data_IF_752226759772
#
_entry.id   IF_752226759772
#
_cell.length_a   1.000
_cell.length_b   1.000
_cell.length_c   1.000
_cell.angle_alpha   90.00
_cell.angle_beta   90.00
_cell.angle_gamma   90.00
#
_symmetry.space_group_name_H-M   'P 1'
#
loop_
_entity.id
_entity.type
_entity.pdbx_description
1 polymer ?
#
# COMPACT_ATOMS: atom_id res chain seq x y z
N UNK A 1 -1.34 -4.39 -43.02
CA UNK A 1 -0.41 -3.38 -42.23
C UNK A 1 0.83 -4.86 -41.60
N UNK A 2 1.85 -4.51 -42.28
CA UNK A 2 3.13 -5.08 -41.91
C UNK A 2 3.32 -5.14 -40.29
N UNK A 3 3.30 -6.41 -39.81
CA UNK A 3 4.04 -6.52 -38.39
C UNK A 3 5.39 -5.71 -38.18
N UNK A 4 5.84 -4.91 -38.10
CA UNK A 4 6.80 -4.82 -37.48
C UNK A 4 7.67 -5.32 -36.33
N UNK A 5 8.52 -6.50 -36.76
CA UNK A 5 9.32 -7.21 -35.80
C UNK A 5 9.97 -6.40 -34.72
N UNK A 6 9.75 -6.42 -33.54
CA UNK A 6 10.18 -5.53 -32.53
C UNK A 6 11.90 -6.38 -32.12
N UNK A 7 12.61 -5.57 -32.78
CA UNK A 7 13.92 -5.75 -32.09
C UNK A 7 14.52 -6.25 -31.10
N UNK A 8 14.57 -6.81 -30.45
CA UNK A 8 14.95 -7.73 -29.15
C UNK A 8 15.92 -6.63 -28.48
N UNK A 9 16.65 -6.83 -29.48
CA UNK A 9 18.08 -5.69 -29.43
C UNK A 9 18.09 -4.57 -29.33
N UNK A 10 17.01 -3.69 -29.88
CA UNK A 10 16.99 -2.59 -29.84
C UNK A 10 16.85 -1.59 -28.37
N UNK A 11 17.74 -0.34 -28.10
CA UNK A 11 17.84 0.41 -27.10
C UNK A 11 16.10 0.89 -26.70
N UNK A 12 15.60 -0.06 -25.54
CA UNK A 12 14.61 0.48 -25.11
C UNK A 12 14.72 1.95 -24.32
N UNK A 13 13.96 2.60 -24.86
CA UNK A 13 13.84 4.28 -24.92
C UNK A 13 13.82 4.19 -23.15
N UNK A 14 14.51 4.68 -22.44
CA UNK A 14 14.46 5.52 -20.78
C UNK A 14 13.75 6.34 -20.29
N UNK A 15 13.35 6.80 -21.52
CA UNK A 15 12.26 8.04 -20.77
C UNK A 15 11.22 7.67 -19.94
N UNK A 16 10.65 8.68 -19.44
CA UNK A 16 9.80 8.56 -18.51
C UNK A 16 8.32 8.13 -19.77
N UNK A 17 8.19 9.28 -20.69
CA UNK A 17 7.06 9.02 -21.73
C UNK A 17 7.42 7.63 -22.56
N UNK A 18 8.50 7.12 -22.77
CA UNK A 18 8.45 5.93 -23.22
C UNK A 18 8.33 4.92 -22.29
N UNK A 19 8.12 4.72 -21.36
CA UNK A 19 7.96 4.20 -19.80
C UNK A 19 6.03 3.86 -20.00
N UNK A 20 5.63 5.57 -19.91
CA UNK A 20 3.85 5.46 -19.80
C UNK A 20 3.38 4.73 -21.36
N UNK A 21 4.09 4.82 -22.41
CA UNK A 21 3.57 4.22 -23.74
C UNK A 21 3.90 2.42 -23.12
N UNK A 22 5.11 2.04 -23.14
CA UNK A 22 5.11 0.88 -23.05
C UNK A 22 4.14 0.30 -21.75
N UNK A 23 3.53 1.02 -20.71
CA UNK A 23 2.87 0.49 -19.53
C UNK A 23 1.16 0.66 -20.23
N UNK A 24 0.90 1.33 -21.03
CA UNK A 24 -0.39 1.54 -21.84
C UNK A 24 -0.61 0.53 -22.70
N UNK A 25 0.43 0.43 -23.69
CA UNK A 25 0.31 -1.18 -24.60
C UNK A 25 0.14 -2.49 -24.09
N UNK A 26 0.67 -2.63 -23.19
CA UNK A 26 0.69 -3.61 -22.39
C UNK A 26 -0.14 -3.80 -21.17
N UNK A 27 -1.47 -2.72 -21.29
CA UNK A 27 -2.05 -2.73 -20.22
C UNK A 27 -3.16 -4.19 -20.13
N UNK A 28 -3.18 -4.33 -20.95
CA UNK A 28 -4.20 -5.93 -21.07
C UNK A 28 -3.49 -7.28 -20.37
N UNK A 29 -2.10 -6.85 -20.79
CA UNK A 29 -1.39 -7.71 -20.02
C UNK A 29 -0.68 -7.36 -18.34
N UNK A 30 -0.85 -6.37 -18.29
CA UNK A 30 -0.57 -5.94 -16.49
C UNK A 30 -1.92 -6.43 -16.04
N UNK A 31 -3.44 -6.05 -16.64
CA UNK A 31 -4.36 -6.99 -15.87
C UNK A 31 -4.79 -7.73 -15.89
N UNK A 32 -3.74 -8.75 -16.87
CA UNK A 32 -4.02 -10.34 -16.58
C UNK A 32 -3.49 -10.84 -15.53
N UNK A 33 -2.41 -10.35 -15.64
CA UNK A 33 -1.23 -10.76 -14.76
C UNK A 33 -1.43 -10.61 -13.53
N UNK A 34 -1.79 -9.36 -13.21
CA UNK A 34 -2.35 -8.59 -11.55
C UNK A 34 -3.66 -9.78 -11.45
N UNK A 35 -4.27 -9.99 -12.24
CA UNK A 35 -5.53 -11.01 -11.94
C UNK A 35 -5.00 -12.29 -11.71
N UNK A 36 -4.02 -12.89 -12.01
CA UNK A 36 -3.30 -14.23 -11.68
C UNK A 36 -2.74 -14.52 -10.39
N UNK A 37 -1.35 -12.83 -10.11
CA UNK A 37 -1.17 -12.89 -9.35
C UNK A 37 -1.91 -12.75 -7.73
N UNK A 38 -2.99 -12.02 -7.71
CA UNK A 38 -3.73 -11.64 -7.14
C UNK A 38 -4.84 -13.70 -6.88
N UNK A 39 -5.28 -14.22 -7.63
CA UNK A 39 -5.34 -15.30 -7.70
C UNK A 39 -4.70 -16.61 -7.16
N UNK A 40 -2.88 -16.41 -7.77
CA UNK A 40 -2.23 -17.44 -7.40
C UNK A 40 -1.66 -17.44 -5.73
N UNK A 41 -2.05 -15.89 -5.01
CA UNK A 41 -1.69 -16.40 -3.59
C UNK A 41 -2.64 -16.93 -2.58
N UNK A 42 -3.84 -16.85 -3.42
CA UNK A 42 -4.80 -18.00 -2.92
C UNK A 42 -5.07 -19.50 -3.58
N UNK A 43 -4.34 -19.68 -4.77
CA UNK A 43 -4.21 -21.14 -5.30
C UNK A 43 -4.18 -22.38 -4.36
N UNK A 44 -5.13 -23.34 -3.88
CA UNK A 44 -4.97 -24.48 -3.60
C UNK A 44 -5.49 -24.43 -1.76
N UNK A 45 -6.06 -23.22 -1.17
CA UNK A 45 -6.52 -22.54 -0.17
C UNK A 45 -8.03 -22.87 -0.05
N UNK A 46 -8.17 -23.68 1.31
CA UNK A 46 -10.03 -23.60 1.06
C UNK A 46 -10.91 -22.93 0.70
N UNK A 47 -10.68 -21.70 1.50
CA UNK A 47 -11.60 -20.50 1.06
C UNK A 47 -11.09 -19.72 -0.15
N UNK A 48 -9.88 -19.94 -0.36
CA UNK A 48 -9.71 -19.16 -1.82
C UNK A 48 -9.53 -17.82 -1.23
N UNK A 49 -10.30 -17.03 -2.71
CA UNK A 49 -10.03 -15.51 -2.35
C UNK A 49 -10.81 -14.94 -0.90
N UNK A 50 -11.67 -15.72 -0.40
CA UNK A 50 -12.38 -15.32 0.78
C UNK A 50 -11.29 -14.81 1.94
N UNK A 51 -10.33 -15.19 1.99
CA UNK A 51 -9.11 -14.82 2.85
C UNK A 51 -8.69 -13.37 2.29
N UNK A 52 -8.66 -12.72 1.38
CA UNK A 52 -7.99 -11.49 1.09
C UNK A 52 -9.78 -10.34 1.77
N UNK A 53 -11.00 -10.88 2.59
CA UNK A 53 -11.28 -10.06 3.25
C UNK A 53 -11.34 -11.12 4.84
N UNK A 54 -11.42 -11.51 4.81
CA UNK A 54 -11.16 -12.43 6.15
C UNK A 54 -9.85 -12.05 6.94
N UNK A 55 -8.65 -11.82 5.75
CA UNK A 55 -7.58 -11.34 6.96
C UNK A 55 -7.40 -10.27 7.45
N UNK A 56 -8.30 -8.54 6.76
CA UNK A 56 -8.42 -7.17 7.52
C UNK A 56 -9.68 -7.34 8.20
N UNK A 57 -10.84 -8.27 8.50
CA UNK A 57 -11.50 -8.29 9.42
C UNK A 57 -11.27 -9.01 10.68
N UNK A 58 -10.50 -9.98 10.52
CA UNK A 58 -9.80 -10.71 11.67
C UNK A 58 -8.38 -9.23 12.04
N UNK A 59 -7.91 -8.70 11.17
CA UNK A 59 -7.05 -8.30 12.22
C UNK A 59 -7.32 -6.65 12.56
N UNK A 60 -8.66 -6.00 11.99
CA UNK A 60 -9.53 -4.97 12.37
C UNK A 60 -10.20 -5.23 13.93
N UNK A 61 -10.60 -6.57 14.07
CA UNK A 61 -11.05 -7.65 15.22
C UNK A 61 -9.67 -7.40 16.28
N UNK A 62 -8.92 -7.73 16.06
CA UNK A 62 -7.62 -8.18 17.14
C UNK A 62 -7.49 -6.65 17.53
N UNK A 63 -7.11 -5.59 16.14
CA UNK A 63 -7.07 -4.45 16.71
C UNK A 63 -8.12 -3.40 17.83
N UNK A 64 -9.60 -3.97 17.44
CA UNK A 64 -10.41 -3.06 18.46
C UNK A 64 -10.30 -3.92 19.83
N UNK A 65 -10.09 -5.21 19.69
CA UNK A 65 -9.75 -6.33 20.95
C UNK A 65 -8.80 -5.70 22.26
N UNK A 66 -7.56 -5.46 21.19
CA UNK A 66 -6.25 -5.42 21.87
C UNK A 66 -6.74 -3.58 22.33
N UNK A 67 -7.29 -3.08 21.85
CA UNK A 67 -7.31 -1.02 21.81
C UNK A 67 -7.92 -0.77 23.16
N UNK A 68 -9.17 -1.64 23.01
CA UNK A 68 -10.22 -1.47 23.40
C UNK A 68 -10.41 -2.31 25.03
N UNK A 69 -9.41 -3.57 24.64
CA UNK A 69 -9.92 -4.60 26.27
C UNK A 69 -8.33 -4.58 27.12
N UNK A 70 -7.41 -4.34 26.49
CA UNK A 70 -6.08 -4.67 27.15
C UNK A 70 -5.88 -3.62 27.15
N UNK A 71 -5.58 -2.16 26.97
CA UNK A 71 -5.07 -0.96 26.59
C UNK A 71 -5.95 -0.10 27.36
N UNK A 72 -7.11 -0.36 27.78
CA UNK A 72 -8.13 0.20 28.89
C UNK A 72 -7.36 1.26 30.02
N UNK A 73 -6.53 1.40 30.04
CA UNK A 73 -6.19 2.21 31.30
C UNK A 73 -5.01 3.08 31.40
N UNK A 74 -4.27 3.27 29.68
CA UNK A 74 -3.74 4.20 29.44
C UNK A 74 -3.39 5.19 28.48
N UNK A 75 -4.72 5.52 28.14
CA UNK A 75 -5.30 6.46 27.16
C UNK A 75 -6.21 7.22 27.54
N UNK A 76 -6.80 7.49 28.78
CA UNK A 76 -7.05 8.58 29.27
C UNK A 76 -8.50 8.08 30.04
N UNK A 77 -8.58 8.36 31.53
CA UNK A 77 -9.62 8.31 32.57
C UNK A 77 -10.65 9.67 31.78
N UNK A 78 -10.78 10.05 30.70
CA UNK A 78 -11.62 11.32 30.54
C UNK A 78 -12.54 10.59 29.21
N UNK A 79 -13.44 10.24 29.61
CA UNK A 79 -15.22 10.26 28.85
C UNK A 79 -15.02 9.06 27.73
N UNK A 80 -16.18 7.79 28.32
CA UNK A 80 -16.93 7.31 27.12
C UNK A 80 -16.12 6.29 26.39
N UNK A 81 -17.21 5.20 26.26
CA UNK A 81 -16.57 3.82 25.67
C UNK A 81 -16.46 3.91 23.92
N UNK A 82 -16.92 5.47 23.45
CA UNK A 82 -17.24 5.49 21.42
C UNK A 82 -15.98 6.36 21.46
N UNK A 83 -14.15 6.23 22.35
CA UNK A 83 -12.96 6.90 21.51
C UNK A 83 -12.31 5.69 21.54
N UNK A 84 -12.42 4.47 22.33
CA UNK A 84 -11.49 3.08 22.18
C UNK A 84 -11.88 2.57 20.82
N UNK A 85 -12.89 2.40 20.17
CA UNK A 85 -13.40 1.61 19.05
C UNK A 85 -12.72 2.68 17.58
N UNK A 86 -13.03 3.80 17.98
CA UNK A 86 -12.70 5.08 17.37
C UNK A 86 -11.00 4.69 16.70
N UNK A 87 -10.22 4.18 17.87
CA UNK A 87 -8.52 3.99 18.36
C UNK A 87 -8.42 3.12 17.02
N UNK A 88 -8.93 1.80 17.06
CA UNK A 88 -8.80 0.52 16.12
C UNK A 88 -8.93 0.90 14.74
N UNK A 89 -10.09 1.61 14.55
CA UNK A 89 -10.19 2.45 13.42
C UNK A 89 -8.85 2.95 12.87
N UNK A 90 -8.32 4.09 13.24
CA UNK A 90 -8.09 4.84 13.45
C UNK A 90 -5.87 4.09 12.71
N UNK A 91 -6.32 3.45 13.76
CA UNK A 91 -4.59 2.21 13.47
C UNK A 91 -4.94 1.75 11.99
N UNK A 92 -6.43 1.17 12.06
CA UNK A 92 -6.21 0.34 10.92
C UNK A 92 -6.18 1.30 9.38
N UNK A 93 -6.34 2.78 9.75
CA UNK A 93 -6.09 3.40 8.54
C UNK A 93 -4.33 3.19 8.08
N UNK A 94 -3.88 3.61 8.97
CA UNK A 94 -2.20 3.57 9.17
C UNK A 94 -1.67 2.50 8.76
N UNK A 95 -2.63 0.79 8.93
CA UNK A 95 -1.99 -0.10 8.59
C UNK A 95 -2.40 -0.05 7.11
N UNK A 96 -3.96 -0.07 6.66
CA UNK A 96 -3.64 0.17 5.61
C UNK A 96 -2.67 0.59 4.43
N UNK A 97 -2.40 2.22 4.70
CA UNK A 97 -1.04 2.72 4.08
C UNK A 97 -0.01 2.01 3.86
N UNK A 98 0.52 1.93 5.09
CA UNK A 98 1.89 1.43 5.45
C UNK A 98 1.97 0.20 4.77
N UNK A 99 0.88 -1.06 4.54
CA UNK A 99 0.90 -2.11 3.92
C UNK A 99 1.00 -2.19 2.22
N UNK A 100 -0.13 -1.39 1.94
CA UNK A 100 0.62 -0.99 0.54
C UNK A 100 1.88 -0.76 0.32
N UNK A 101 2.56 -0.15 1.29
CA UNK A 101 3.60 0.55 0.77
C UNK A 101 4.97 -1.14 0.71
N UNK A 102 4.60 -1.92 1.78
CA UNK A 102 5.52 -2.77 2.59
C UNK A 102 5.38 -3.50 1.50
N UNK A 103 3.81 -3.98 1.06
CA UNK A 103 3.91 -5.24 0.60
C UNK A 103 4.52 -5.22 -1.12
N UNK A 104 4.67 -3.36 -1.97
CA UNK A 104 5.26 -3.46 -3.20
C UNK A 104 6.46 -3.27 -3.13
N UNK A 105 7.17 -3.18 -1.83
CA UNK A 105 8.66 -2.57 -1.85
C UNK A 105 9.51 -4.26 -1.09
N UNK A 106 8.74 -4.92 -0.08
CA UNK A 106 9.24 -6.29 0.20
C UNK A 106 9.41 -7.01 -1.13
N UNK A 107 8.09 -7.22 -1.95
CA UNK A 107 8.54 -8.08 -3.27
C UNK A 107 9.41 -7.22 -3.89
N UNK A 108 9.87 -6.10 -4.23
CA UNK A 108 10.27 -5.62 -6.13
C UNK A 108 11.49 -6.01 -5.71
N UNK A 109 12.75 -6.42 -5.01
CA UNK A 109 13.63 -7.26 -4.86
C UNK A 109 14.05 -8.38 -5.75
N UNK A 110 12.51 -9.16 -5.50
CA UNK A 110 12.81 -10.55 -6.19
C UNK A 110 11.79 -10.60 -7.48
N UNK A 111 11.42 -9.36 -7.64
CA UNK A 111 10.15 -9.61 -9.45
C UNK A 111 10.53 -10.04 -10.59
N UNK A 112 12.01 -9.79 -10.75
CA UNK A 112 12.78 -10.81 -12.10
C UNK A 112 12.80 -12.37 -11.91
N UNK A 113 13.64 -12.16 -10.52
CA UNK A 113 14.26 -13.90 -10.15
C UNK A 113 12.99 -14.52 -10.13
N UNK A 114 11.90 -14.22 -9.53
CA UNK A 114 10.58 -14.96 -9.98
C UNK A 114 10.03 -15.20 -10.99
N UNK A 115 10.19 -14.42 -11.78
CA UNK A 115 9.45 -14.93 -13.41
C UNK A 115 10.34 -14.96 -14.40
N UNK A 116 11.94 -15.38 -13.68
CA UNK A 116 12.72 -15.99 -15.32
C UNK A 116 12.28 -16.80 -15.97
N UNK A 117 11.19 -17.38 -16.05
CA UNK A 117 10.67 -18.53 -17.33
C UNK A 117 10.01 -17.10 -18.10
N UNK A 118 9.15 -16.31 -18.08
CA UNK A 118 9.05 -15.10 -18.80
C UNK A 118 10.04 -14.29 -19.30
N UNK A 119 11.13 -14.09 -18.32
CA UNK A 119 11.92 -13.15 -19.01
C UNK A 119 12.67 -13.98 -19.63
N UNK A 120 13.06 -15.19 -20.11
CA UNK A 120 14.08 -16.04 -21.05
C UNK A 120 13.25 -16.20 -22.44
N UNK A 121 11.76 -16.68 -22.39
CA UNK A 121 11.27 -17.40 -23.38
C UNK A 121 10.10 -16.22 -24.26
N UNK A 122 10.14 -15.27 -23.81
CA UNK A 122 9.16 -14.12 -25.36
C UNK A 122 9.66 -13.03 -24.79
N UNK A 123 9.76 -11.64 -25.51
CA UNK A 123 9.61 -10.63 -24.98
C UNK A 123 8.83 -9.78 -24.71
N UNK A 124 9.22 -10.34 -22.78
CA UNK A 124 8.26 -10.04 -21.64
C UNK A 124 8.88 -8.20 -21.66
N UNK A 125 7.89 -7.48 -21.16
CA UNK A 125 8.25 -6.20 -20.89
C UNK A 125 8.76 -6.27 -19.10
N UNK A 126 9.94 -6.51 -18.97
CA UNK A 126 10.15 -6.36 -17.35
C UNK A 126 9.58 -5.17 -16.76
N UNK A 127 9.37 -4.29 -16.97
CA UNK A 127 9.04 -2.73 -16.69
C UNK A 127 7.42 -3.07 -15.84
N UNK A 128 7.06 -3.87 -16.43
CA UNK A 128 5.43 -4.19 -16.20
C UNK A 128 5.32 -4.92 -14.51
N UNK A 129 6.28 -5.31 -14.09
CA UNK A 129 6.33 -6.72 -12.93
C UNK A 129 5.92 -5.74 -11.75
N UNK A 130 7.06 -4.64 -11.78
CA UNK A 130 6.38 -3.84 -10.18
C UNK A 130 4.77 -2.96 -10.66
N UNK A 131 4.56 -2.78 -11.49
CA UNK A 131 3.10 -2.34 -11.90
C UNK A 131 2.10 -3.29 -11.60
N UNK A 132 2.67 -4.85 -12.34
CA UNK A 132 1.55 -5.53 -11.54
C UNK A 132 1.29 -6.48 -10.09
N UNK A 133 2.68 -6.15 -9.65
CA UNK A 133 2.70 -6.28 -7.99
C UNK A 133 2.05 -4.95 -7.40
N UNK A 134 2.04 -3.97 -7.63
CA UNK A 134 1.09 -2.68 -7.50
C UNK A 134 -0.15 -2.72 -7.35
N UNK A 135 -0.43 -3.18 -9.15
CA UNK A 135 -2.04 -3.73 -8.76
C UNK A 135 -2.51 -4.93 -7.75
N UNK A 136 -1.51 -5.87 -7.51
CA UNK A 136 -2.18 -7.04 -6.65
C UNK A 136 -2.15 -6.21 -4.98
N UNK A 137 -1.11 -5.17 -4.49
CA UNK A 137 -1.20 -5.14 -3.36
C UNK A 137 -2.63 -3.92 -3.39
N UNK A 138 -2.89 -2.71 -4.32
CA UNK A 138 -4.07 -2.13 -4.43
C UNK A 138 -5.69 -3.54 -4.43
N UNK A 139 -5.36 -4.16 -5.15
CA UNK A 139 -6.68 -4.92 -4.58
C UNK A 139 -6.79 -5.82 -3.25
N UNK A 140 -5.94 -5.68 -2.13
CA UNK A 140 -6.18 -6.03 -0.70
C UNK A 140 -6.38 -5.18 -0.20
N UNK A 141 -5.72 -3.93 -0.81
CA UNK A 141 -5.84 -2.41 -0.13
C UNK A 141 -7.00 -2.38 -0.17
N UNK A 142 -7.70 -2.25 -1.66
CA UNK A 142 -9.62 -1.85 -1.69
C UNK A 142 -10.09 -2.63 -0.77
N UNK A 143 -10.14 -3.92 -0.65
CA UNK A 143 -10.61 -4.80 0.45
C UNK A 143 -10.43 -4.72 1.48
N UNK A 144 -9.82 -4.35 2.41
CA UNK A 144 -8.91 -3.48 3.83
C UNK A 144 -9.65 -2.23 4.26
N UNK A 145 -9.96 -1.39 3.02
CA UNK A 145 -10.64 -0.30 2.75
C UNK A 145 -11.93 -0.17 3.24
N UNK A 146 -12.50 -1.25 2.45
CA UNK A 146 -14.21 -2.09 2.35
C UNK A 146 -14.44 -2.44 3.45
N UNK A 147 -13.53 -3.15 4.54
CA UNK A 147 -13.75 -3.66 5.55
C UNK A 147 -13.43 -2.55 6.40
N UNK A 148 -12.25 -1.67 6.48
CA UNK A 148 -12.57 -0.19 7.75
C UNK A 148 -14.07 0.56 7.25
N UNK A 149 -14.18 0.90 6.28
CA UNK A 149 -15.26 1.79 5.78
C UNK A 149 -16.61 1.03 6.01
N UNK A 150 -17.11 -0.39 5.83
CA UNK A 150 -18.18 -0.82 6.51
C UNK A 150 -18.27 -0.83 7.91
N UNK A 151 -17.07 -0.97 8.67
CA UNK A 151 -16.87 -1.25 9.97
C UNK A 151 -17.36 -0.07 10.79
N UNK A 152 -16.54 0.99 10.41
CA UNK A 152 -16.53 2.73 10.51
C UNK A 152 -17.89 3.01 10.76
N UNK A 153 -18.89 2.10 9.30
CA UNK A 153 -20.62 2.70 9.52
C UNK A 153 -21.43 1.86 9.80
N UNK A 154 -20.67 0.60 10.55
CA UNK A 154 -21.57 0.09 11.51
C UNK A 154 -21.47 0.30 12.84
N UNK A 155 -20.38 0.83 13.32
CA UNK A 155 -19.90 1.78 14.90
C UNK A 155 -20.41 3.23 14.84
N UNK A 156 -20.77 3.77 13.92
CA UNK A 156 -21.02 4.98 14.15
C UNK A 156 -22.17 5.97 13.09
N UNK A 157 -22.37 4.65 12.80
CA UNK A 157 -24.04 5.10 11.82
C UNK A 157 -23.78 5.78 10.60
N UNK A 158 -22.68 6.27 10.08
CA UNK A 158 -22.86 7.46 8.87
C UNK A 158 -21.55 7.16 8.26
N UNK A 159 -21.19 7.58 7.11
CA UNK A 159 -19.75 7.62 6.40
C UNK A 159 -19.35 8.96 5.94
N UNK A 160 -18.65 9.65 6.15
CA UNK A 160 -18.36 10.88 5.17
C UNK A 160 -18.22 10.98 4.01
N UNK A 161 -18.83 11.69 3.44
CA UNK A 161 -18.97 12.11 1.98
C UNK A 161 -17.33 12.47 1.14
N UNK A 162 -16.04 12.61 1.81
CA UNK A 162 -14.92 13.11 1.66
C UNK A 162 -13.95 11.42 1.60
N UNK A 163 -14.76 10.48 1.51
CA UNK A 163 -13.99 9.01 1.50
C UNK A 163 -13.61 9.05 -0.15
N UNK A 164 -14.45 9.69 -1.03
CA UNK A 164 -14.14 9.59 -2.53
C UNK A 164 -12.47 10.30 -2.77
N UNK A 165 -12.11 11.31 -2.25
CA UNK A 165 -10.54 11.55 -1.98
C UNK A 165 -9.64 10.76 -1.57
N UNK A 166 -10.27 9.72 -0.99
CA UNK A 166 -8.69 8.53 -0.75
C UNK A 166 -7.83 7.97 -1.31
N UNK A 167 -8.70 7.92 -3.08
CA UNK A 167 -7.65 7.44 -4.34
C UNK A 167 -6.91 8.88 -4.99
N UNK A 168 -7.07 10.09 -4.14
CA UNK A 168 -6.24 11.45 -4.42
C UNK A 168 -5.05 11.10 -3.63
N UNK A 169 -5.27 10.85 -2.12
CA UNK A 169 -4.51 10.84 -1.27
C UNK A 169 -3.58 9.84 -1.28
N UNK A 170 -3.63 8.83 -1.61
CA UNK A 170 -3.27 7.40 -1.57
C UNK A 170 -2.49 7.63 -3.40
N UNK A 171 -2.56 8.81 -4.27
CA UNK A 171 -1.67 8.45 -5.62
C UNK A 171 0.26 9.44 -5.77
N UNK A 172 0.23 9.59 -4.48
CA UNK A 172 1.81 10.42 -4.77
C UNK A 172 2.59 8.65 -3.64
N UNK A 173 1.73 8.24 -2.95
CA UNK A 173 2.27 7.31 -2.18
C UNK A 173 2.64 6.22 -3.16
N UNK A 174 1.71 5.64 -4.45
CA UNK A 174 2.15 4.76 -5.50
C UNK A 174 2.85 4.97 -6.52
N UNK A 175 3.11 6.21 -6.63
CA UNK A 175 4.42 6.56 -7.42
C UNK A 175 5.44 6.70 -7.09
N UNK A 176 5.12 7.39 -5.40
CA UNK A 176 6.84 7.02 -4.94
C UNK A 176 6.98 5.36 -4.81
N UNK A 177 5.89 4.48 -3.89
CA UNK A 177 6.38 3.04 -4.02
C UNK A 177 6.51 2.28 -5.31
N UNK A 178 6.68 2.94 -6.44
CA UNK A 178 6.71 2.58 -7.92
C UNK A 178 7.89 2.58 -8.80
N UNK A 179 8.47 4.14 -8.38
CA UNK A 179 9.80 4.50 -8.00
C UNK A 179 10.90 3.92 -7.24
N UNK A 180 10.47 3.66 -6.15
CA UNK A 180 11.68 2.75 -5.19
C UNK A 180 11.37 1.19 -5.44
N UNK A 181 10.00 0.37 -6.15
CA UNK A 181 9.99 -0.87 -6.56
C UNK A 181 10.75 -0.79 -7.56
N UNK A 182 10.77 -0.33 -8.90
CA UNK A 182 11.41 -0.44 -9.96
C UNK A 182 12.99 0.03 -9.56
N UNK A 183 13.44 0.43 -8.95
CA UNK A 183 14.92 0.42 -8.70
C UNK A 183 15.33 -0.40 -7.64
N UNK A 184 14.51 -0.95 -6.42
CA UNK A 184 15.02 -2.26 -5.75
C UNK A 184 14.29 -3.63 -6.80
N UNK A 185 13.61 -3.49 -7.88
CA UNK A 185 13.80 -4.54 -8.74
C UNK A 185 15.13 -4.83 -9.62
N UNK A 186 15.64 -3.78 -9.92
CA UNK A 186 17.00 -3.72 -10.75
C UNK A 186 18.11 -4.25 -9.40
N UNK A 187 17.87 -3.76 -8.79
CA UNK A 187 19.38 -4.05 -7.51
C UNK A 187 19.27 -5.26 -7.26
N UNK A 188 17.78 -5.87 -6.46
CA UNK A 188 17.93 -7.40 -6.01
C UNK A 188 18.28 -8.01 -6.97
N UNK A 189 18.34 -7.68 -8.62
CA UNK A 189 18.85 -8.82 -9.64
C UNK A 189 20.71 -9.14 -9.31
N UNK A 190 21.34 -7.84 -8.88
CA UNK A 190 22.63 -7.93 -8.63
C UNK A 190 22.92 -8.53 -6.89
N UNK A 191 22.28 -7.98 -5.82
CA UNK A 191 22.51 -7.89 -4.70
C UNK A 191 21.28 -8.43 -3.92
N UNK A 192 21.63 -9.83 -3.15
CA UNK A 192 20.95 -10.93 -3.23
C UNK A 192 20.34 -10.44 -1.23
N UNK A 193 20.76 -9.72 -0.57
CA UNK A 193 20.64 -9.12 0.51
C UNK A 193 19.75 -7.70 0.97
N UNK A 194 19.71 -7.45 -0.56
CA UNK A 194 18.82 -6.13 -0.87
C UNK A 194 16.85 -6.65 -0.04
N UNK A 195 16.63 -7.99 -0.28
CA UNK A 195 15.20 -8.16 0.19
C UNK A 195 15.21 -7.94 1.39
N UNK A 196 16.23 -8.87 1.81
CA UNK A 196 16.14 -8.63 3.77
C UNK A 196 16.49 -7.19 4.29
N UNK A 197 17.26 -6.52 3.57
CA UNK A 197 17.70 -5.03 3.93
C UNK A 197 15.81 -4.57 3.72
N UNK A 198 15.25 -4.63 3.10
CA UNK A 198 14.13 -3.68 2.88
C UNK A 198 13.04 -4.81 3.85
N UNK A 199 13.34 -5.66 4.38
CA UNK A 199 12.15 -6.18 5.25
C UNK A 199 12.37 -5.29 6.52
N UNK A 200 13.49 -5.03 6.75
CA UNK A 200 14.21 -4.41 7.84
C UNK A 200 13.78 -2.53 8.07
N UNK A 201 14.00 -2.51 7.01
CA UNK A 201 13.39 -1.10 6.70
C UNK A 201 12.08 -1.09 6.73
N UNK A 202 10.91 -1.71 6.22
CA UNK A 202 9.87 -1.62 6.21
C UNK A 202 9.16 -1.69 7.28
N UNK A 203 9.90 -3.13 8.50
CA UNK A 203 9.72 -2.96 9.67
C UNK A 203 10.13 -1.40 10.35
N UNK A 204 11.01 -0.93 10.42
CA UNK A 204 11.75 0.56 10.91
C UNK A 204 9.94 1.23 10.40
N UNK A 205 10.12 1.39 9.37
CA UNK A 205 9.06 2.35 9.07
C UNK A 205 8.02 2.94 9.88
N UNK A 206 7.40 1.24 9.64
CA UNK A 206 6.19 1.21 10.43
C UNK A 206 6.26 1.74 12.14
N UNK A 207 7.15 1.91 12.80
CA UNK A 207 7.23 2.42 13.72
C UNK A 207 7.40 3.88 13.85
N UNK A 208 8.02 4.32 13.12
CA UNK A 208 8.78 5.60 12.71
C UNK A 208 7.31 6.16 12.11
N UNK A 209 6.60 5.69 12.19
CA UNK A 209 5.41 5.92 10.92
C UNK A 209 4.12 6.44 12.34
N UNK A 210 3.49 7.22 12.39
CA UNK A 210 2.43 7.75 13.27
C UNK A 210 0.97 6.55 12.79
N UNK A 211 1.61 5.54 12.49
CA UNK A 211 0.33 4.15 12.49
C UNK A 211 -0.28 3.77 14.09
N UNK A 212 0.76 3.95 14.97
CA UNK A 212 0.33 3.54 16.49
C UNK A 212 0.23 4.34 17.35
N UNK A 213 0.13 5.65 16.87
CA UNK A 213 0.29 6.74 17.69
C UNK A 213 -0.17 8.31 16.66
N UNK A 214 -0.51 9.28 17.92
CA UNK A 214 -0.84 10.39 17.15
C UNK A 214 0.55 11.17 17.03
N UNK A 215 0.63 12.13 15.66
CA UNK A 215 2.07 12.74 16.05
C UNK A 215 1.97 14.10 16.75
N UNK A 216 0.91 14.39 17.72
CA UNK A 216 0.77 15.00 19.00
C UNK A 216 1.71 14.92 20.14
N UNK A 217 1.79 13.25 20.39
CA UNK A 217 2.25 12.11 21.17
C UNK A 217 4.04 12.48 20.60
N UNK A 218 4.41 12.50 19.86
CA UNK A 218 5.89 12.75 19.52
C UNK A 218 6.63 14.09 20.13
N UNK A 219 7.17 13.57 21.06
CA UNK A 219 8.44 14.94 21.54
C UNK A 219 8.73 15.88 20.46
N UNK A 220 8.63 17.21 20.89
CA UNK A 220 8.80 18.09 19.41
C UNK A 220 10.23 17.84 18.83
N UNK A 221 11.39 17.81 19.92
CA UNK A 221 12.69 17.27 18.59
C UNK A 221 12.32 16.31 17.65
N UNK A 222 11.53 15.41 17.88
CA UNK A 222 11.87 14.00 16.84
C UNK A 222 10.49 14.74 15.91
N UNK A 223 9.53 14.92 16.27
CA UNK A 223 8.56 15.64 15.22
C UNK A 223 9.37 15.93 13.74
N UNK A 224 10.07 16.58 13.72
CA UNK A 224 10.46 17.07 12.02
C UNK A 224 10.90 15.38 11.68
N UNK A 225 11.96 14.70 12.07
CA UNK A 225 12.53 13.46 11.70
C UNK A 225 11.04 12.40 10.95
N UNK A 226 10.23 12.27 12.12
CA UNK A 226 8.61 11.81 11.64
C UNK A 226 7.81 12.22 10.72
N UNK A 227 8.25 13.89 10.70
CA UNK A 227 7.23 14.36 9.68
C UNK A 227 7.74 14.28 8.02
N UNK A 228 9.49 13.99 7.86
CA UNK A 228 10.20 13.81 7.14
C UNK A 228 9.67 12.37 6.29
N UNK A 229 9.20 11.27 7.35
CA UNK A 229 8.43 9.99 6.78
C UNK A 229 7.39 10.15 5.49
N UNK A 230 7.77 9.78 4.00
CA UNK A 230 6.87 10.22 2.90
C UNK A 230 5.45 9.45 3.73
N UNK A 231 5.37 8.17 4.75
CA UNK A 231 3.88 8.00 5.05
C UNK A 231 3.10 8.55 5.85
N UNK A 232 4.36 9.32 7.06
CA UNK A 232 3.41 10.15 7.78
C UNK A 232 2.55 11.09 6.96
N UNK A 233 2.91 11.90 6.29
CA UNK A 233 2.10 12.89 5.87
C UNK A 233 0.72 12.07 5.06
N UNK A 234 0.62 11.25 4.18
CA UNK A 234 -0.32 10.21 3.66
C UNK A 234 -1.31 9.46 4.74
N UNK A 235 -0.55 9.07 6.14
CA UNK A 235 -1.79 8.30 6.72
C UNK A 235 -2.58 9.30 7.80
N UNK A 236 -2.00 10.66 7.89
CA UNK A 236 -2.85 11.71 8.61
C UNK A 236 -3.70 11.86 7.39
N UNK A 237 -3.45 12.37 6.28
CA UNK A 237 -4.77 12.43 4.96
C UNK A 237 -5.63 11.92 4.46
N UNK A 238 -5.09 10.20 4.87
CA UNK A 238 -5.94 9.32 4.73
C UNK A 238 -7.00 9.31 6.25
N UNK A 239 -6.55 9.56 7.47
CA UNK A 239 -7.54 10.18 8.57
C UNK A 239 -8.13 11.00 8.48
N UNK A 240 -7.80 11.87 7.84
CA UNK A 240 -8.76 13.60 7.95
C UNK A 240 -10.09 12.90 6.86
N UNK A 241 -9.51 12.37 5.50
CA UNK A 241 -10.86 11.94 4.60
C UNK A 241 -11.47 10.62 5.08
N UNK A 242 -11.09 10.03 5.51
CA UNK A 242 -11.88 8.74 6.00
C UNK A 242 -12.63 8.72 7.32
N UNK A 243 -11.73 9.06 8.36
CA UNK A 243 -12.32 9.00 9.50
C UNK A 243 -12.87 10.63 9.99
N UNK A 244 -12.44 11.69 9.85
CA UNK A 244 -12.55 13.20 10.31
C UNK A 244 -13.22 14.08 9.59
N UNK A 245 -13.84 13.53 8.13
CA UNK A 245 -15.02 14.43 7.03
C UNK A 245 -13.71 15.54 6.57
N UNK A 246 -12.79 15.33 6.74
CA UNK A 246 -12.23 16.97 6.17
C UNK A 246 -11.62 16.75 4.95
N UNK A 247 -11.48 17.73 4.53
CA UNK A 247 -11.01 17.68 3.09
C UNK A 247 -9.01 17.50 2.82
N UNK A 248 -8.78 16.78 1.85
CA UNK A 248 -7.58 16.51 1.86
C UNK A 248 -6.62 17.77 2.38
N UNK A 249 -5.27 18.35 2.48
CA UNK A 249 -4.84 19.04 2.34
C UNK A 249 -3.69 19.32 0.95
N UNK A 250 -4.55 20.33 0.62
CA UNK A 250 -4.06 20.54 -1.11
C UNK A 250 -2.52 21.00 -1.22
N UNK A 251 -2.20 21.97 0.35
CA UNK A 251 -0.65 22.56 0.14
C UNK A 251 0.06 21.31 0.06
N UNK A 252 0.05 20.30 0.99
CA UNK A 252 1.05 19.39 1.03
C UNK A 252 1.10 17.92 -0.37
N UNK A 253 -0.25 18.22 -0.79
CA UNK A 253 -0.58 17.26 -2.10
C UNK A 253 -0.24 17.86 -3.54
N UNK A 254 0.91 18.74 -3.54
CA UNK A 254 1.38 19.58 -4.45
C UNK A 254 0.38 20.93 -5.34
N UNK A 255 -0.47 21.69 -4.17
CA UNK A 255 -1.60 22.81 -4.66
C UNK A 255 -0.45 23.83 -4.34
#
# INVERSE_FOLDING_TARGET
MTQKGTNPHAAQPTSLAALAESLWRNRQLIVQMTKREVVGRYKGSAMGLAWSFFNPVFMLAVYTFVFSEIFKSRWGEIGGDDRKTQFAVVLFVGMIVLNLFSEVLNRAPGLILSNVNYVKKVVFPIEILPVIAMGAALFHNLISLGVLLAAFALFNGYLHWTVIFTPLVLLPLVIITLGLAWMLASLGVFLRDVGQTIGIITTVLMFLSPVFYPVTAVPERFRPFIMANPLTFIIEQAREVLIWGHFPNWIGLGG
#
